data_IF_666811985658
#
_entry.id   IF_666811985658
#
_cell.length_a   1.000
_cell.length_b   1.000
_cell.length_c   1.000
_cell.angle_alpha   90.00
_cell.angle_beta   90.00
_cell.angle_gamma   90.00
#
_symmetry.space_group_name_H-M   'P 1'
#
loop_
_entity.id
_entity.type
_entity.pdbx_description
1 polymer ?
#
# COMPACT_ATOMS: atom_id res chain seq x y z
N UNK A 1 16.43 -45.56 -4.64
CA UNK A 1 17.43 -44.47 -3.99
C UNK A 1 16.46 -43.13 -3.94
N UNK A 2 16.14 -43.13 -3.00
CA UNK A 2 15.50 -41.61 -2.20
C UNK A 2 16.46 -40.75 -1.64
N UNK A 3 17.12 -40.05 -2.53
CA UNK A 3 17.56 -38.65 -2.05
C UNK A 3 16.51 -37.93 -1.55
N UNK A 4 16.22 -37.09 -0.30
CA UNK A 4 15.08 -36.08 -0.58
C UNK A 4 16.42 -35.08 0.95
N UNK A 5 17.02 -34.18 0.50
CA UNK A 5 17.38 -32.98 1.62
C UNK A 5 16.25 -32.74 2.69
N UNK A 6 17.34 -33.10 3.84
CA UNK A 6 15.92 -32.82 5.23
C UNK A 6 15.75 -31.34 4.86
N UNK A 7 15.26 -30.81 4.84
CA UNK A 7 14.39 -29.08 4.61
C UNK A 7 14.28 -29.14 6.40
N UNK A 8 14.17 -29.52 7.30
CA UNK A 8 14.71 -29.08 9.16
C UNK A 8 16.07 -28.46 9.17
N UNK A 9 17.21 -28.36 8.55
CA UNK A 9 17.99 -27.57 8.42
C UNK A 9 18.01 -26.45 7.64
N UNK A 10 17.07 -26.05 7.03
CA UNK A 10 17.12 -24.98 6.68
C UNK A 10 17.39 -23.39 7.16
N UNK A 11 18.16 -22.87 7.12
CA UNK A 11 18.63 -21.39 7.87
C UNK A 11 17.77 -20.49 6.41
N UNK A 12 17.28 -19.13 7.25
CA UNK A 12 16.66 -18.58 7.05
C UNK A 12 17.88 -17.36 5.98
N UNK A 13 18.26 -18.05 4.74
CA UNK A 13 19.14 -16.82 3.86
C UNK A 13 19.31 -15.50 4.34
N UNK A 14 19.98 -14.76 5.06
CA UNK A 14 20.10 -13.66 4.90
C UNK A 14 19.86 -12.95 3.07
N UNK A 15 19.93 -13.46 2.26
CA UNK A 15 20.04 -12.87 0.63
C UNK A 15 18.34 -12.54 0.54
N UNK A 16 17.51 -13.45 0.96
CA UNK A 16 16.17 -12.95 1.16
C UNK A 16 15.44 -12.26 1.87
N UNK A 17 16.22 -11.46 2.87
CA UNK A 17 15.88 -9.94 3.49
C UNK A 17 15.61 -8.76 2.92
N UNK A 18 15.85 -8.93 1.57
CA UNK A 18 15.74 -8.07 0.74
C UNK A 18 14.56 -8.06 -0.38
N UNK A 19 14.53 -9.32 -0.07
CA UNK A 19 13.47 -10.01 -1.52
C UNK A 19 11.86 -9.91 -1.29
N UNK A 20 11.53 -9.55 -0.21
CA UNK A 20 10.11 -10.04 -0.12
C UNK A 20 9.63 -9.06 1.22
N UNK A 21 8.83 -7.91 0.83
CA UNK A 21 7.96 -6.97 1.80
C UNK A 21 6.65 -7.04 1.56
N UNK A 22 6.11 -7.01 2.83
CA UNK A 22 4.80 -6.79 2.86
C UNK A 22 3.88 -5.41 1.62
N UNK A 23 2.71 -5.71 1.44
CA UNK A 23 2.15 -4.25 0.87
C UNK A 23 1.56 -3.37 2.39
N UNK A 24 1.06 -2.20 1.62
CA UNK A 24 0.70 -1.26 2.79
C UNK A 24 -0.83 -2.12 3.69
N UNK A 25 -0.98 -1.28 4.74
CA UNK A 25 -2.06 -1.46 5.37
C UNK A 25 -2.68 -0.22 5.58
N UNK A 26 -3.94 0.33 5.24
CA UNK A 26 -4.42 1.29 5.35
C UNK A 26 -4.86 1.28 6.31
N UNK A 27 -6.11 0.51 7.08
CA UNK A 27 -6.44 0.67 8.60
C UNK A 27 -7.47 1.89 8.47
N UNK A 28 -8.39 1.91 7.27
CA UNK A 28 -8.83 3.07 7.28
C UNK A 28 -9.81 3.27 5.88
N UNK A 29 -11.13 3.13 5.48
CA UNK A 29 -11.50 2.87 3.79
C UNK A 29 -11.33 4.70 3.49
N UNK A 30 -11.38 5.45 4.42
CA UNK A 30 -11.42 6.78 3.71
C UNK A 30 -10.22 7.37 3.00
N UNK A 31 -9.47 6.49 2.94
CA UNK A 31 -8.21 6.85 1.60
C UNK A 31 -8.14 6.40 0.72
N UNK A 32 -9.32 5.52 0.54
CA UNK A 32 -9.59 5.13 -1.38
C UNK A 32 -10.44 6.53 -1.55
N UNK A 33 -10.21 5.95 -2.75
CA UNK A 33 -10.62 6.70 -4.08
C UNK A 33 -11.34 6.22 -4.99
N UNK A 34 -12.50 5.92 -5.13
CA UNK A 34 -13.43 5.60 -6.22
C UNK A 34 -13.40 6.68 -7.39
N UNK A 35 -14.41 5.95 -8.23
CA UNK A 35 -14.13 6.42 -9.84
C UNK A 35 -14.72 7.83 -9.90
N UNK A 36 -15.89 8.42 -8.71
CA UNK A 36 -16.74 9.57 -8.79
C UNK A 36 -15.55 10.07 -8.25
N UNK A 37 -15.04 10.32 -6.93
CA UNK A 37 -14.17 11.32 -6.53
C UNK A 37 -13.09 11.24 -7.22
N UNK A 38 -12.73 9.89 -8.37
CA UNK A 38 -11.48 10.16 -9.19
C UNK A 38 -12.05 11.02 -10.23
N UNK A 39 -13.01 10.70 -10.59
CA UNK A 39 -13.60 12.12 -12.05
C UNK A 39 -13.88 13.39 -11.45
N UNK A 40 -13.84 13.53 -10.27
CA UNK A 40 -14.29 15.04 -9.92
C UNK A 40 -12.77 15.95 -9.71
N UNK A 41 -11.93 14.90 -9.06
CA UNK A 41 -10.51 15.53 -9.13
C UNK A 41 -9.66 14.97 -10.22
N UNK A 42 -9.91 14.84 -11.56
CA UNK A 42 -9.76 14.37 -12.48
C UNK A 42 -7.62 13.82 -12.42
N UNK A 43 -7.10 14.02 -13.09
CA UNK A 43 -6.19 14.05 -12.95
C UNK A 43 -4.97 14.32 -11.95
N UNK A 44 -5.21 15.57 -11.39
CA UNK A 44 -4.89 16.70 -10.67
C UNK A 44 -4.13 15.92 -9.29
N UNK A 45 -3.68 15.32 -8.82
CA UNK A 45 -3.51 14.48 -7.26
C UNK A 45 -2.96 13.25 -7.55
N UNK A 46 -2.93 12.68 -9.30
CA UNK A 46 -2.81 11.30 -9.66
C UNK A 46 -0.88 11.11 -10.24
N UNK A 47 -0.43 10.04 -9.34
CA UNK A 47 1.24 10.15 -9.29
C UNK A 47 2.30 10.32 -8.51
N UNK A 48 1.67 12.16 -7.98
CA UNK A 48 2.13 12.69 -6.83
C UNK A 48 1.60 11.91 -5.22
N UNK A 49 -0.06 12.16 -4.89
CA UNK A 49 0.00 11.26 -3.78
C UNK A 49 -1.50 10.74 -3.76
N UNK A 50 -2.17 10.45 -5.19
CA UNK A 50 -2.93 9.53 -5.65
C UNK A 50 -2.47 8.75 -5.97
N UNK A 51 -2.31 7.18 -6.13
CA UNK A 51 -1.58 6.42 -6.43
C UNK A 51 -3.07 5.10 -6.91
N UNK A 52 -2.30 4.62 -7.59
CA UNK A 52 -3.54 3.08 -8.36
C UNK A 52 -3.16 2.38 -7.08
N UNK A 53 -4.12 1.89 -6.83
CA UNK A 53 -4.27 0.48 -5.85
C UNK A 53 -4.58 -0.56 -5.93
N UNK A 54 -3.93 -1.85 -6.13
CA UNK A 54 -4.11 -2.90 -5.74
C UNK A 54 -3.95 -4.19 -4.77
N UNK A 55 -4.64 -5.07 -4.59
CA UNK A 55 -4.68 -6.19 -3.54
C UNK A 55 -4.43 -7.59 -4.09
N UNK A 56 -4.60 -8.27 -3.70
CA UNK A 56 -4.25 -9.84 -3.78
C UNK A 56 -5.76 -10.20 -5.09
N UNK A 57 -6.44 -9.59 -4.75
CA UNK A 57 -7.86 -10.00 -5.76
C UNK A 57 -7.34 -9.28 -7.11
N UNK A 58 -7.20 -8.29 -7.43
CA UNK A 58 -7.03 -7.56 -8.57
C UNK A 58 -5.96 -8.49 -9.54
N UNK A 59 -4.95 -9.35 -8.65
CA UNK A 59 -4.06 -9.70 -9.57
C UNK A 59 -4.61 -10.85 -10.51
N UNK A 60 -5.48 -11.57 -10.02
CA UNK A 60 -6.14 -12.98 -10.67
C UNK A 60 -7.51 -12.39 -11.30
N UNK A 61 -8.03 -11.00 -11.67
CA UNK A 61 -9.11 -10.87 -12.38
C UNK A 61 -8.86 -9.38 -12.81
N UNK A 62 -10.20 -8.84 -13.58
CA UNK A 62 -10.43 -7.69 -13.87
C UNK A 62 -10.04 -6.77 -12.56
N UNK A 63 -9.23 -5.59 -12.58
CA UNK A 63 -8.79 -5.13 -11.29
C UNK A 63 -9.77 -3.72 -11.16
N UNK A 64 -9.96 -3.83 -9.73
CA UNK A 64 -11.50 -2.83 -9.64
C UNK A 64 -10.73 -1.45 -9.69
N UNK A 65 -9.55 -0.95 -10.47
CA UNK A 65 -9.32 0.74 -10.70
C UNK A 65 -9.38 1.25 -9.01
N UNK A 66 -9.38 1.04 -8.36
CA UNK A 66 -9.13 1.80 -7.24
C UNK A 66 -7.82 2.85 -6.88
N UNK A 67 -7.72 3.60 -6.54
CA UNK A 67 -7.24 4.54 -6.18
C UNK A 67 -6.75 4.77 -4.55
N UNK A 68 -5.96 5.23 -4.24
CA UNK A 68 -5.52 5.36 -2.71
C UNK A 68 -5.15 6.92 -2.41
N UNK A 69 -5.07 7.71 -1.32
CA UNK A 69 -4.74 9.17 -0.80
C UNK A 69 -3.32 8.40 -0.24
N UNK A 70 -2.30 8.75 -0.76
CA UNK A 70 -1.06 8.16 0.13
C UNK A 70 0.01 9.25 0.57
N UNK A 71 -0.24 10.18 1.66
CA UNK A 71 0.64 10.74 2.54
C UNK A 71 1.73 11.13 2.69
N UNK A 72 2.37 9.28 2.59
CA UNK A 72 3.67 8.72 2.94
C UNK A 72 4.70 9.50 3.15
N UNK A 73 5.48 10.07 3.83
CA UNK A 73 6.40 11.16 3.58
C UNK A 73 6.03 12.46 3.87
N UNK A 74 5.15 13.12 3.97
CA UNK A 74 4.77 14.41 4.17
C UNK A 74 4.48 14.52 5.32
N UNK A 75 4.47 15.63 6.23
CA UNK A 75 3.99 16.39 7.46
C UNK A 75 2.84 16.54 7.46
N UNK A 76 2.11 17.10 8.86
CA UNK A 76 0.45 17.36 8.93
C UNK A 76 0.35 18.67 7.64
N UNK A 77 1.53 19.93 7.83
CA UNK A 77 1.08 21.22 7.34
C UNK A 77 1.32 21.12 5.45
N UNK A 78 2.03 20.03 5.01
CA UNK A 78 2.46 19.92 3.79
C UNK A 78 1.29 19.27 2.98
N UNK A 79 0.72 18.25 3.97
CA UNK A 79 -0.50 17.09 3.04
C UNK A 79 -1.78 18.65 3.06
N UNK A 80 -1.70 19.95 3.63
CA UNK A 80 -2.86 20.63 3.78
C UNK A 80 -2.94 21.64 1.79
N UNK A 81 -1.43 21.29 1.06
CA UNK A 81 -1.30 22.00 0.07
C UNK A 81 -2.08 21.15 -1.21
N UNK A 82 -2.77 19.98 -0.66
CA UNK A 82 -3.56 19.63 -1.19
C UNK A 82 -5.17 19.23 -0.90
N UNK A 83 -5.80 20.16 -1.26
CA UNK A 83 -6.74 20.95 -0.55
C UNK A 83 -8.57 19.83 0.07
N UNK A 84 -8.64 19.09 -1.60
CA UNK A 84 -9.67 17.98 -1.76
C UNK A 84 -9.19 16.97 -1.08
N UNK A 85 -8.09 15.69 -1.10
CA UNK A 85 -7.31 15.16 -0.35
C UNK A 85 -7.61 14.67 1.07
N UNK A 86 -6.66 16.35 1.77
CA UNK A 86 -6.51 16.74 2.97
C UNK A 86 -8.35 16.63 3.21
N UNK A 87 -9.04 17.24 2.86
CA UNK A 87 -10.44 17.45 3.46
C UNK A 87 -10.80 16.02 3.22
N UNK A 88 -10.96 15.18 2.41
CA UNK A 88 -11.41 14.07 2.42
C UNK A 88 -11.21 13.19 3.85
N UNK A 89 -9.68 13.32 4.42
CA UNK A 89 -8.96 11.95 5.17
C UNK A 89 -9.41 12.98 6.08
N UNK A 90 -9.83 13.99 6.74
CA UNK A 90 -9.84 15.11 7.70
C UNK A 90 -11.38 14.91 7.80
N UNK A 91 -11.94 14.09 7.44
CA UNK A 91 -13.65 14.00 7.40
C UNK A 91 -13.48 12.47 7.74
N UNK A 92 -13.41 11.94 6.86
CA UNK A 92 -13.70 10.12 6.76
C UNK A 92 -12.47 9.32 7.49
N UNK A 93 -11.33 9.91 7.84
CA UNK A 93 -10.10 8.44 8.25
C UNK A 93 -9.99 9.82 10.21
N UNK A 94 -9.67 10.79 10.28
CA UNK A 94 -9.40 11.44 11.46
C UNK A 94 -10.39 10.97 12.56
N UNK A 95 -11.54 11.28 12.19
CA UNK A 95 -12.89 10.87 13.69
C UNK A 95 -12.52 9.14 14.30
N UNK A 96 -12.23 8.26 12.86
CA UNK A 96 -11.79 7.01 13.45
C UNK A 96 -10.72 7.27 14.28
N UNK A 97 -9.27 7.60 13.77
CA UNK A 97 -8.29 7.79 14.35
C UNK A 97 -8.08 8.62 15.73
N UNK A 98 -9.05 9.77 15.98
CA UNK A 98 -9.01 10.34 17.12
C UNK A 98 -9.47 9.43 18.68
N UNK A 99 -10.23 8.46 18.22
CA UNK A 99 -11.09 7.09 19.56
C UNK A 99 -9.68 6.17 18.93
N UNK A 100 -8.77 6.07 18.51
CA UNK A 100 -7.72 4.81 18.31
C UNK A 100 -6.84 4.42 19.92
N UNK A 101 -6.63 3.49 20.16
CA UNK A 101 -6.03 3.49 21.25
C UNK A 101 -4.66 3.79 21.43
N UNK A 102 -3.83 3.45 19.91
CA UNK A 102 -2.64 3.65 19.83
C UNK A 102 -2.52 5.68 19.34
N UNK A 103 -1.14 6.21 20.06
CA UNK A 103 -0.73 7.04 20.31
C UNK A 103 -0.67 7.75 19.07
N UNK A 104 0.47 6.97 18.37
CA UNK A 104 0.98 7.36 16.37
C UNK A 104 -0.03 7.25 15.72
N UNK A 105 -1.43 6.66 16.14
CA UNK A 105 -2.39 6.29 15.22
C UNK A 105 -2.86 7.87 15.01
N UNK A 106 -3.07 8.10 16.51
CA UNK A 106 -3.95 9.36 16.83
C UNK A 106 -3.37 10.68 15.91
N UNK A 107 -2.06 10.47 16.20
CA UNK A 107 -0.77 11.78 15.94
C UNK A 107 -0.69 11.96 14.37
N UNK A 108 -0.53 10.76 13.90
CA UNK A 108 -0.30 10.95 12.16
C UNK A 108 -1.38 9.97 11.55
N UNK A 109 -2.93 11.22 11.90
CA UNK A 109 -4.19 10.40 11.33
C UNK A 109 -3.98 10.44 9.66
N UNK A 110 -3.48 10.96 8.95
CA UNK A 110 -3.35 11.16 7.72
C UNK A 110 -2.33 9.85 7.38
N UNK A 111 -1.60 9.23 8.17
CA UNK A 111 -0.57 7.60 7.37
C UNK A 111 -1.29 6.87 7.92
N UNK A 112 -0.91 5.68 6.91
CA UNK A 112 -1.87 4.74 6.91
C UNK A 112 -1.47 3.76 8.22
N UNK A 113 -2.40 3.14 8.39
CA UNK A 113 -1.87 2.22 9.69
C UNK A 113 -0.67 1.30 9.84
N UNK A 114 -0.26 0.88 8.38
CA UNK A 114 1.53 0.29 8.22
C UNK A 114 1.71 1.00 6.89
N UNK A 115 2.97 1.38 6.73
CA UNK A 115 3.35 2.36 5.77
C UNK A 115 4.39 1.61 4.94
N UNK A 116 5.22 0.55 5.58
CA UNK A 116 6.20 -0.54 4.69
C UNK A 116 7.17 0.79 4.34
N UNK A 117 8.19 0.97 5.18
CA UNK A 117 9.00 1.96 4.05
C UNK A 117 10.14 1.25 3.45
N UNK A 118 10.33 0.05 4.30
CA UNK A 118 11.43 -0.71 4.15
C UNK A 118 11.42 -1.46 2.98
N UNK A 119 9.56 -1.77 2.41
CA UNK A 119 9.38 -2.62 1.19
C UNK A 119 9.39 -1.26 0.26
N UNK A 120 8.71 0.22 0.29
CA UNK A 120 8.74 1.24 -0.42
C UNK A 120 10.17 1.46 -0.94
N UNK A 121 11.22 1.50 -0.25
CA UNK A 121 12.68 1.93 -0.79
C UNK A 121 13.06 1.01 -1.35
N UNK A 122 12.70 -0.31 -1.25
CA UNK A 122 13.42 -1.57 -1.73
C UNK A 122 13.12 -1.44 -3.47
N UNK A 123 11.61 -1.01 -3.52
CA UNK A 123 11.52 -1.16 -5.12
C UNK A 123 11.42 0.60 -5.40
N UNK A 124 11.63 1.69 -5.03
CA UNK A 124 12.06 3.57 -5.17
C UNK A 124 12.61 3.15 -6.38
N UNK A 125 13.45 2.86 -7.06
CA UNK A 125 14.69 2.67 -7.75
C UNK A 125 14.25 1.85 -9.05
N UNK A 126 12.89 1.27 -8.88
CA UNK A 126 12.79 0.10 -10.09
C UNK A 126 11.60 0.70 -11.03
N UNK A 127 11.45 0.35 -12.49
CA UNK A 127 10.83 1.07 -13.41
C UNK A 127 8.80 -0.14 -12.70
N UNK A 128 8.93 -1.22 -12.27
CA UNK A 128 8.48 -2.46 -12.37
C UNK A 128 8.99 -3.47 -11.08
N UNK A 129 8.36 -4.00 -10.43
CA UNK A 129 8.36 -4.84 -9.13
C UNK A 129 7.55 -6.19 -9.21
N UNK A 130 7.96 -7.87 -9.14
CA UNK A 130 6.76 -8.56 -8.77
C UNK A 130 6.15 -8.49 -7.35
N UNK A 131 4.76 -8.63 -7.78
CA UNK A 131 4.03 -9.04 -6.77
C UNK A 131 3.06 -10.64 -6.53
N UNK A 132 3.23 -10.83 -5.31
CA UNK A 132 2.43 -11.88 -5.02
C UNK A 132 1.61 -11.87 -3.91
N UNK A 133 0.59 -12.56 -3.88
CA UNK A 133 -0.92 -12.55 -2.57
C UNK A 133 0.27 -13.36 -1.62
N UNK A 134 -0.40 -12.86 -0.77
CA UNK A 134 0.13 -13.45 0.59
C UNK A 134 -0.25 -14.47 0.85
N UNK A 135 -1.41 -15.01 0.48
CA UNK A 135 -2.57 -16.24 0.83
C UNK A 135 -3.01 -16.42 -1.02
N UNK A 136 -2.26 -18.28 -1.68
CA UNK A 136 -3.34 -17.91 -2.87
C UNK A 136 -2.98 -19.75 -2.84
N UNK A 137 -4.57 -20.42 -3.21
CA UNK A 137 -3.74 -21.73 -3.64
C UNK A 137 -2.74 -22.87 -4.49
N UNK A 138 -3.41 -21.08 -5.40
CA UNK A 138 -1.81 -21.43 -6.60
C UNK A 138 -0.99 -19.77 -6.79
N UNK A 139 0.08 -20.10 -6.53
CA UNK A 139 0.78 -18.86 -6.23
C UNK A 139 1.21 -17.97 -7.93
N UNK A 140 0.88 -16.87 -8.30
CA UNK A 140 1.45 -15.83 -9.40
C UNK A 140 2.47 -14.93 -8.80
N UNK A 141 3.11 -14.62 -9.75
CA UNK A 141 3.89 -13.51 -9.77
C UNK A 141 3.73 -12.39 -11.00
N UNK A 142 3.24 -11.22 -10.62
CA UNK A 142 2.53 -10.48 -12.08
C UNK A 142 3.31 -8.83 -11.53
N UNK A 143 3.83 -8.62 -12.42
CA UNK A 143 4.62 -6.87 -12.89
C UNK A 143 3.81 -6.01 -12.30
N UNK A 144 3.65 -5.83 -11.71
CA UNK A 144 3.11 -4.07 -11.49
C UNK A 144 4.30 -2.71 -11.74
N UNK A 145 3.74 -1.75 -12.50
CA UNK A 145 4.50 -0.96 -12.33
C UNK A 145 4.12 0.18 -11.11
N UNK A 146 5.99 1.16 -11.02
CA UNK A 146 6.23 1.47 -10.27
C UNK A 146 5.34 2.49 -9.14
N UNK A 147 3.80 2.80 -9.65
CA UNK A 147 2.99 3.95 -9.55
C UNK A 147 1.85 2.96 -9.09
N UNK A 148 1.99 1.72 -8.85
CA UNK A 148 1.00 1.08 -8.39
C UNK A 148 1.06 1.00 -6.91
N UNK A 149 0.68 1.08 -5.94
CA UNK A 149 0.74 0.68 -4.65
C UNK A 149 0.18 -0.68 -4.46
N UNK A 150 0.78 -1.60 -3.63
CA UNK A 150 0.25 -2.95 -3.30
C UNK A 150 -0.05 -3.03 -1.80
N UNK A 151 -1.70 -3.38 -1.70
CA UNK A 151 -2.25 -4.28 -0.79
C UNK A 151 -1.41 -4.91 -0.19
N UNK A 152 -1.56 -5.33 1.45
CA UNK A 152 -1.61 -6.19 1.84
C UNK A 152 -2.57 -7.22 2.71
N UNK A 153 -4.04 -7.40 1.45
CA UNK A 153 -5.12 -7.62 1.77
C UNK A 153 -5.48 -8.82 0.60
#
# INVERSE_FOLDING_TARGET
MRSGVDLTSATKLKSNSLLVGAGVKLHGSGFLVDENTMQAWGTKYLGDIVKHYRNGKDLFGKPRNLCVIDFYGLSETQIQEFPEPFQKVLEEVKPERDVNKRKVRRENWWLFGENMPKTRESVSGLARYLATPETAKHRVFVFLEKSILPDNK
#
